data_IF_100638283583
#
_entry.id   IF_100638283583
#
_cell.length_a   1.000
_cell.length_b   1.000
_cell.length_c   1.000
_cell.angle_alpha   90.00
_cell.angle_beta   90.00
_cell.angle_gamma   90.00
#
_symmetry.space_group_name_H-M   'P 1'
#
loop_
_entity.id
_entity.type
_entity.pdbx_description
1 polymer ?
#
# COMPACT_ATOMS: atom_id res chain seq x y z
N UNK A 1 7.52 -1.74 16.22
CA UNK A 1 7.82 -2.82 15.55
C UNK A 1 9.31 -2.72 15.50
N UNK A 2 10.40 -1.94 14.44
CA UNK A 2 11.51 -1.73 13.97
C UNK A 2 12.55 -2.34 14.64
N UNK A 3 12.54 -2.02 16.03
CA UNK A 3 13.16 -2.78 17.14
C UNK A 3 13.14 -4.07 17.53
N UNK A 4 11.65 -4.78 17.46
CA UNK A 4 11.36 -6.43 17.50
C UNK A 4 11.96 -6.74 16.03
N UNK A 5 11.58 -6.28 15.52
CA UNK A 5 12.35 -7.05 13.96
C UNK A 5 13.32 -6.97 13.79
N UNK A 6 14.42 -6.21 14.28
CA UNK A 6 15.89 -6.24 14.29
C UNK A 6 16.61 -7.01 15.49
N UNK A 7 15.88 -6.99 16.43
CA UNK A 7 16.00 -8.19 17.32
C UNK A 7 15.70 -9.93 16.93
N UNK A 8 14.90 -10.00 16.16
CA UNK A 8 14.40 -11.28 15.38
C UNK A 8 15.16 -11.74 14.68
N UNK A 9 15.72 -10.95 13.57
CA UNK A 9 16.30 -10.85 13.04
C UNK A 9 18.10 -10.93 13.55
N UNK A 10 18.53 -10.66 14.45
CA UNK A 10 19.43 -10.95 15.38
C UNK A 10 20.01 -12.18 15.69
N UNK A 11 18.86 -12.90 16.40
CA UNK A 11 18.60 -13.89 16.88
C UNK A 11 18.19 -15.51 16.35
N UNK A 12 17.14 -14.84 15.48
CA UNK A 12 16.17 -15.37 14.57
C UNK A 12 16.09 -15.60 13.37
N UNK A 13 15.05 -15.75 12.68
CA UNK A 13 14.95 -15.50 11.34
C UNK A 13 14.14 -14.04 10.82
N UNK A 14 13.03 -13.53 11.77
CA UNK A 14 12.06 -12.58 11.84
C UNK A 14 10.92 -12.44 12.49
N UNK A 15 10.35 -11.71 12.59
CA UNK A 15 8.97 -11.66 12.98
C UNK A 15 7.93 -12.73 12.29
N UNK A 16 7.16 -13.17 13.05
CA UNK A 16 6.52 -14.21 12.62
C UNK A 16 5.31 -14.07 11.56
N UNK A 17 5.66 -14.34 10.74
CA UNK A 17 4.49 -14.79 9.40
C UNK A 17 4.19 -15.51 9.27
N UNK A 18 2.07 -15.30 8.98
CA UNK A 18 1.43 -15.94 9.55
C UNK A 18 0.74 -16.42 7.61
N UNK A 19 0.47 -17.77 7.29
CA UNK A 19 0.21 -18.33 6.07
C UNK A 19 -1.35 -18.66 5.99
N UNK A 20 -1.71 -19.01 7.03
CA UNK A 20 -3.24 -19.46 7.30
C UNK A 20 -3.78 -19.76 8.57
N UNK A 21 -4.96 -20.63 8.90
CA UNK A 21 -5.75 -20.22 10.08
C UNK A 21 -4.87 -21.56 11.11
N UNK A 22 -3.70 -22.76 10.64
CA UNK A 22 -3.05 -23.48 10.87
C UNK A 22 -2.38 -22.73 11.70
N UNK A 23 -1.23 -21.64 11.49
CA UNK A 23 -0.42 -20.85 12.08
C UNK A 23 -1.14 -20.01 12.75
N UNK A 24 -2.33 -19.46 12.99
CA UNK A 24 -3.15 -18.68 14.14
C UNK A 24 -3.43 -19.66 15.21
N UNK A 25 -3.71 -20.86 15.09
CA UNK A 25 -3.93 -21.94 15.83
C UNK A 25 -2.66 -22.11 16.97
N UNK A 26 -1.90 -22.40 15.75
CA UNK A 26 -0.54 -22.88 16.63
C UNK A 26 0.10 -21.71 17.35
N UNK A 27 -0.12 -20.28 17.13
CA UNK A 27 0.10 -19.30 17.73
C UNK A 27 -1.28 -19.30 19.10
N UNK A 28 -2.13 -19.15 18.65
CA UNK A 28 -3.08 -19.44 20.37
C UNK A 28 -2.94 -20.32 20.96
N UNK A 29 -2.28 -21.46 20.59
CA UNK A 29 -2.16 -22.89 21.32
C UNK A 29 -0.58 -22.45 22.45
N UNK A 30 -0.09 -21.78 21.91
CA UNK A 30 1.01 -21.28 22.77
C UNK A 30 1.25 -19.92 23.73
N UNK A 31 -0.02 -19.00 23.46
CA UNK A 31 -0.16 -17.95 24.34
C UNK A 31 -0.94 -18.36 25.79
N UNK A 32 -0.34 -18.18 26.86
CA UNK A 32 -0.72 -18.12 28.19
C UNK A 32 -1.25 -16.48 28.37
N UNK A 33 -2.07 -16.47 28.17
CA UNK A 33 -3.23 -14.92 28.51
C UNK A 33 -3.02 -14.56 29.94
N UNK A 34 -3.18 -15.39 30.48
CA UNK A 34 -3.61 -15.24 32.26
C UNK A 34 -2.02 -14.88 32.59
N UNK A 35 -1.00 -14.72 32.30
CA UNK A 35 0.16 -14.08 32.33
C UNK A 35 0.70 -12.81 31.55
N UNK A 36 -0.45 -12.30 30.86
CA UNK A 36 -0.01 -11.01 29.60
C UNK A 36 -1.16 -9.93 30.23
N UNK A 37 -0.01 -9.04 30.27
CA UNK A 37 -0.69 -7.61 30.67
C UNK A 37 -1.51 -7.22 29.30
N UNK A 38 -1.32 -6.89 28.44
CA UNK A 38 -1.54 -6.89 26.98
C UNK A 38 -1.93 -7.92 25.82
N UNK A 39 -2.67 -8.48 25.83
CA UNK A 39 -2.73 -9.24 24.58
C UNK A 39 -2.07 -8.81 23.30
N UNK A 40 -2.02 -7.46 22.78
CA UNK A 40 -1.69 -7.52 21.19
C UNK A 40 0.04 -7.71 21.38
N UNK A 41 0.17 -8.93 19.92
CA UNK A 41 1.21 -8.63 19.82
C UNK A 41 1.95 -8.36 18.35
N UNK A 42 3.18 -8.34 18.21
CA UNK A 42 3.45 -7.66 16.96
C UNK A 42 4.14 -8.84 16.13
N UNK A 43 3.20 -9.07 15.05
CA UNK A 43 3.52 -9.59 14.12
C UNK A 43 3.99 -9.10 12.40
N UNK A 44 4.51 -9.91 11.76
CA UNK A 44 5.91 -9.15 10.63
C UNK A 44 5.22 -8.61 9.57
N UNK A 45 3.96 -8.32 9.60
CA UNK A 45 2.91 -7.67 9.03
C UNK A 45 2.64 -6.19 8.95
N UNK A 46 2.72 -5.60 7.91
CA UNK A 46 3.21 -3.90 7.96
C UNK A 46 2.70 -3.13 6.69
N UNK A 47 2.11 -2.20 6.59
CA UNK A 47 1.92 -1.31 5.44
C UNK A 47 3.05 -0.50 5.33
N UNK A 48 3.79 -0.51 4.24
CA UNK A 48 4.62 0.17 3.62
C UNK A 48 4.19 1.40 2.85
N UNK A 49 3.94 2.43 3.27
CA UNK A 49 3.60 4.10 2.76
C UNK A 49 4.02 4.17 1.33
N UNK A 50 5.44 4.25 1.76
CA UNK A 50 6.27 4.66 0.76
C UNK A 50 6.57 3.76 -0.55
N UNK A 51 5.78 2.81 -0.92
CA UNK A 51 6.17 1.77 -1.68
C UNK A 51 4.92 2.25 -2.78
N UNK A 52 5.00 3.23 -3.55
CA UNK A 52 4.25 4.18 -4.30
C UNK A 52 5.25 3.10 -5.75
N UNK A 53 4.61 2.88 -6.55
CA UNK A 53 5.02 2.03 -8.15
C UNK A 53 4.01 2.63 -9.04
N UNK A 54 4.52 2.84 -9.85
CA UNK A 54 3.74 3.10 -11.65
C UNK A 54 3.20 2.10 -12.22
N UNK A 55 1.85 2.41 -12.64
CA UNK A 55 1.25 0.80 -13.54
C UNK A 55 2.37 0.68 -14.40
N UNK A 56 2.59 1.28 -15.18
CA UNK A 56 3.84 1.31 -16.49
C UNK A 56 5.39 0.46 -15.78
N UNK A 57 5.10 -1.03 -16.13
CA UNK A 57 6.50 -1.71 -15.29
C UNK A 57 7.73 -1.35 -16.12
N UNK A 58 7.62 -1.13 -17.51
CA UNK A 58 8.82 -1.24 -18.10
C UNK A 58 9.64 0.06 -17.82
N UNK A 59 11.00 -0.06 -16.87
CA UNK A 59 11.83 0.17 -16.38
C UNK A 59 12.60 1.24 -17.36
N UNK A 60 12.33 0.76 -18.64
CA UNK A 60 13.30 1.51 -19.55
C UNK A 60 12.29 2.59 -20.03
N UNK A 61 11.46 2.95 -20.09
CA UNK A 61 10.77 3.88 -20.02
C UNK A 61 11.57 5.39 -19.43
N UNK A 62 11.73 4.79 -18.32
CA UNK A 62 12.10 5.73 -16.91
C UNK A 62 13.84 5.95 -16.83
N UNK A 63 13.63 7.39 -16.98
CA UNK A 63 15.17 7.79 -16.61
C UNK A 63 15.67 7.80 -14.98
N UNK A 64 16.84 7.91 -14.70
CA UNK A 64 17.19 7.78 -13.24
C UNK A 64 16.52 8.84 -12.49
N UNK A 65 15.62 8.74 -11.54
CA UNK A 65 14.60 9.98 -10.63
C UNK A 65 13.45 10.02 -11.20
N UNK A 66 12.83 9.67 -12.63
CA UNK A 66 11.72 9.79 -13.10
C UNK A 66 10.27 8.89 -12.32
N UNK A 67 11.22 7.80 -11.66
CA UNK A 67 9.90 7.15 -10.68
C UNK A 67 9.59 7.74 -9.40
N UNK A 68 10.65 8.83 -9.07
CA UNK A 68 11.06 9.34 -7.29
C UNK A 68 9.70 10.73 -7.62
N UNK A 69 8.94 11.22 -8.74
CA UNK A 69 8.82 12.17 -8.90
C UNK A 69 7.25 12.49 -8.08
N UNK A 70 7.09 13.18 -7.60
CA UNK A 70 5.53 12.80 -6.49
C UNK A 70 5.01 14.59 -6.43
N UNK A 71 3.71 14.97 -6.76
CA UNK A 71 3.43 15.89 -6.71
C UNK A 71 2.03 15.90 -5.87
N UNK A 72 1.96 15.50 -4.69
CA UNK A 72 1.20 15.55 -3.72
C UNK A 72 0.56 16.57 -3.40
N UNK A 73 -0.76 16.58 -2.39
CA UNK A 73 -0.92 17.88 -2.05
C UNK A 73 -0.56 18.17 -0.60
N UNK A 74 -1.17 19.12 -0.30
CA UNK A 74 -0.71 19.38 1.43
C UNK A 74 -1.14 18.07 2.24
N UNK A 75 -0.62 17.60 3.10
CA UNK A 75 -1.21 16.56 4.19
C UNK A 75 -1.35 15.22 3.26
N UNK A 76 -0.92 14.49 2.07
CA UNK A 76 -1.06 13.47 1.01
C UNK A 76 0.48 12.96 1.39
N UNK A 77 0.46 11.59 0.72
CA UNK A 77 -0.45 10.95 0.73
C UNK A 77 -1.04 10.56 2.81
N UNK A 78 -2.02 10.30 3.27
CA UNK A 78 -2.56 10.13 4.32
C UNK A 78 -3.46 8.88 4.56
N UNK A 79 -3.74 7.80 3.85
CA UNK A 79 -4.19 6.52 3.99
C UNK A 79 -5.14 6.39 4.41
N UNK A 80 -6.51 7.06 4.51
CA UNK A 80 -7.40 7.42 4.68
C UNK A 80 -7.99 5.74 4.80
N UNK A 81 -8.64 5.49 6.26
CA UNK A 81 -8.94 4.34 7.08
C UNK A 81 -8.17 2.90 6.84
N UNK A 82 -6.70 3.21 6.37
CA UNK A 82 -5.98 2.28 5.68
C UNK A 82 -6.30 1.73 4.14
N UNK A 83 -7.41 2.89 3.34
CA UNK A 83 -8.14 1.89 2.33
C UNK A 83 -7.70 2.83 0.81
N UNK A 84 -6.49 4.06 0.95
CA UNK A 84 -6.03 4.81 0.06
C UNK A 84 -4.87 4.13 -0.57
N UNK A 85 -4.99 3.55 -1.35
CA UNK A 85 -4.12 2.81 -1.84
C UNK A 85 -3.59 3.47 -3.91
N UNK A 86 -4.38 3.96 -4.40
CA UNK A 86 -4.32 4.55 -5.48
C UNK A 86 -4.65 5.95 -5.93
N UNK A 87 -3.91 6.52 -7.06
CA UNK A 87 -3.49 8.27 -6.92
C UNK A 87 -4.73 8.83 -8.42
N UNK A 88 -4.89 9.63 -7.27
CA UNK A 88 -6.09 10.51 -8.21
C UNK A 88 -5.19 11.92 -8.68
N UNK A 89 -5.47 12.61 -9.51
CA UNK A 89 -4.63 14.38 -9.74
C UNK A 89 -5.88 14.85 -10.03
N UNK A 90 -6.01 16.13 -9.71
CA UNK A 90 -7.26 17.01 -9.70
C UNK A 90 -6.81 17.80 -11.11
N UNK A 91 -7.70 19.31 -10.79
CA UNK A 91 -7.61 20.09 -11.87
C UNK A 91 -6.43 21.41 -11.50
N UNK A 92 -6.22 21.63 -10.30
CA UNK A 92 -5.29 22.37 -9.55
C UNK A 92 -3.75 21.71 -10.28
N UNK A 93 -3.30 20.55 -10.79
CA UNK A 93 -2.49 19.34 -10.44
C UNK A 93 -1.46 18.38 -9.70
N UNK A 94 -2.86 18.77 -8.86
CA UNK A 94 -1.76 17.91 -7.08
C UNK A 94 -2.75 16.95 -6.95
N UNK A 95 -1.51 15.46 -6.53
CA UNK A 95 -2.43 14.25 -6.27
C UNK A 95 -2.67 14.32 -4.65
N UNK A 96 -3.57 12.72 -4.71
CA UNK A 96 -4.03 12.33 -3.46
C UNK A 96 -4.27 10.73 -3.23
N UNK A 97 -4.16 10.23 -2.24
CA UNK A 97 -4.39 8.87 -2.58
C UNK A 97 -5.62 8.93 -2.04
N UNK A 98 -6.65 7.66 -2.88
CA UNK A 98 -7.89 7.84 -2.82
C UNK A 98 -8.21 6.17 -2.68
N UNK A 99 -9.35 5.73 -2.44
CA UNK A 99 -9.80 4.57 -2.43
C UNK A 99 -9.65 3.64 -4.00
N UNK A 100 -9.24 2.51 -4.39
CA UNK A 100 -9.01 2.05 -5.81
C UNK A 100 -10.15 1.79 -6.31
N UNK A 101 -11.01 1.99 -5.17
CA UNK A 101 -12.86 1.14 -5.82
C UNK A 101 -13.68 2.29 -5.87
N UNK A 102 -13.22 3.73 -5.60
CA UNK A 102 -14.04 4.97 -5.86
C UNK A 102 -13.67 4.90 -7.85
N UNK A 103 -14.70 5.39 -8.50
CA UNK A 103 -14.95 5.75 -9.84
C UNK A 103 -14.60 7.25 -10.69
N UNK A 104 -13.37 7.59 -11.20
CA UNK A 104 -13.38 8.74 -11.78
C UNK A 104 -12.50 8.47 -13.03
N UNK A 105 -12.67 9.38 -14.08
CA UNK A 105 -12.11 10.00 -15.19
C UNK A 105 -10.81 9.42 -14.98
N UNK A 106 -10.21 9.05 -16.25
CA UNK A 106 -8.36 8.31 -16.12
C UNK A 106 -8.08 9.05 -17.35
N UNK A 107 -6.75 9.53 -16.90
CA UNK A 107 -5.66 9.75 -18.10
C UNK A 107 -4.89 8.78 -18.53
N UNK A 108 -4.79 8.04 -19.56
CA UNK A 108 -3.83 7.14 -20.18
C UNK A 108 -2.39 7.94 -21.37
N UNK A 109 -1.54 7.30 -21.14
CA UNK A 109 -0.40 7.42 -21.64
C UNK A 109 -0.26 6.27 -23.30
N UNK A 110 0.82 6.90 -23.88
CA UNK A 110 0.53 6.24 -25.19
C UNK A 110 2.07 7.01 -25.72
N UNK A 111 2.94 6.05 -25.92
CA UNK A 111 4.25 5.82 -26.19
C UNK A 111 4.04 5.43 -27.41
N UNK A 112 4.81 6.25 -28.31
CA UNK A 112 5.64 6.10 -29.72
C UNK A 112 6.44 6.58 -29.75
N UNK A 113 7.41 5.44 -29.37
CA UNK A 113 9.09 5.42 -30.12
C UNK A 113 9.54 6.37 -28.49
N UNK A 114 10.14 8.03 -29.03
CA UNK A 114 10.43 8.97 -28.20
C UNK A 114 9.36 9.37 -27.53
N UNK A 115 8.10 9.72 -28.32
CA UNK A 115 6.92 10.75 -28.26
C UNK A 115 6.46 10.03 -27.02
N UNK A 116 5.53 10.59 -25.87
CA UNK A 116 4.52 10.56 -25.11
C UNK A 116 3.63 11.22 -24.94
N UNK A 117 2.79 11.02 -25.35
CA UNK A 117 1.14 11.54 -25.49
C UNK A 117 0.36 11.09 -24.47
N UNK A 118 -0.59 12.19 -23.68
CA UNK A 118 -1.57 12.19 -22.86
C UNK A 118 -2.92 12.25 -23.11
N UNK A 119 -4.02 11.16 -22.82
CA UNK A 119 -5.04 11.40 -23.18
C UNK A 119 -6.02 11.29 -22.10
N UNK A 120 -7.19 12.19 -21.97
CA UNK A 120 -8.28 11.91 -20.99
C UNK A 120 -9.31 11.52 -21.72
N UNK A 121 -9.31 10.35 -20.67
CA UNK A 121 -10.82 9.87 -20.97
C UNK A 121 -11.73 9.63 -20.08
N UNK A 122 -12.96 10.33 -20.60
CA UNK A 122 -14.02 11.07 -19.57
C UNK A 122 -15.29 9.92 -19.50
N UNK A 123 -14.71 9.07 -18.53
CA UNK A 123 -15.57 7.73 -18.19
C UNK A 123 -15.20 7.51 -17.12
N UNK A 124 -15.87 7.05 -16.10
CA UNK A 124 -15.85 7.22 -14.42
C UNK A 124 -15.31 5.70 -14.45
N UNK A 125 -14.37 5.15 -13.87
CA UNK A 125 -14.04 3.94 -13.77
C UNK A 125 -13.04 3.85 -12.59
N UNK A 126 -13.60 2.44 -11.70
CA UNK A 126 -11.99 2.32 -10.72
C UNK A 126 -10.01 2.41 -11.28
N UNK A 127 -9.91 2.43 -10.73
CA UNK A 127 -8.33 2.75 -11.17
C UNK A 127 -8.11 1.08 -11.63
N UNK A 128 -8.40 -0.19 -11.59
CA UNK A 128 -8.17 -1.44 -12.14
C UNK A 128 -8.78 -1.51 -13.54
N UNK A 129 -10.11 -1.11 -13.62
CA UNK A 129 -10.82 -0.46 -14.85
C UNK A 129 -10.01 0.14 -15.43
N UNK A 130 -9.53 1.14 -14.97
CA UNK A 130 -9.07 2.19 -15.82
C UNK A 130 -7.23 1.95 -16.54
N UNK A 131 -6.77 1.29 -15.24
CA UNK A 131 -5.69 0.75 -15.98
C UNK A 131 -5.89 -0.13 -17.26
N UNK A 132 -6.95 -1.32 -17.16
CA UNK A 132 -7.25 -1.96 -17.84
C UNK A 132 -7.56 -1.82 -19.61
N UNK A 133 -8.21 -0.54 -19.31
CA UNK A 133 -8.81 0.63 -20.61
C UNK A 133 -7.85 0.97 -21.07
N UNK A 134 -6.48 1.83 -20.31
CA UNK A 134 -5.42 1.92 -20.87
C UNK A 134 -4.43 1.35 -21.65
N UNK A 135 -4.60 0.08 -21.16
CA UNK A 135 -3.91 -1.02 -22.03
C UNK A 135 -4.22 -1.25 -23.01
N UNK A 136 -5.94 -1.52 -22.86
CA UNK A 136 -6.32 -2.12 -24.25
C UNK A 136 -6.54 -1.46 -25.54
N UNK A 137 -6.39 0.36 -24.98
CA UNK A 137 -6.53 1.50 -25.99
C UNK A 137 -5.44 2.20 -26.26
N UNK A 138 -4.53 2.09 -25.55
CA UNK A 138 -3.15 2.79 -25.27
C UNK A 138 -1.83 2.28 -24.66
N UNK A 139 -1.03 2.81 -23.86
CA UNK A 139 -0.33 2.11 -23.32
C UNK A 139 -0.28 1.64 -21.94
N UNK A 140 -0.62 2.13 -20.82
CA UNK A 140 -0.89 2.55 -19.42
C UNK A 140 -1.78 3.75 -18.90
N UNK A 141 -1.92 3.61 -17.69
CA UNK A 141 -2.57 4.90 -17.07
C UNK A 141 -1.28 5.87 -17.03
N UNK A 142 -1.54 7.18 -17.02
CA UNK A 142 -0.24 7.92 -16.69
C UNK A 142 0.58 7.77 -16.10
N UNK A 143 1.80 7.72 -16.36
CA UNK A 143 2.79 8.03 -15.79
C UNK A 143 3.54 9.77 -15.25
N UNK A 144 4.24 9.92 -14.50
CA UNK A 144 4.68 11.50 -14.29
C UNK A 144 5.32 11.96 -14.02
N UNK A 145 6.31 11.75 -15.08
CA UNK A 145 7.42 11.71 -14.49
C UNK A 145 8.59 13.39 -13.97
N UNK A 146 7.68 14.41 -14.61
CA UNK A 146 8.02 15.62 -13.97
C UNK A 146 7.35 16.70 -13.93
N UNK A 147 7.63 18.17 -13.81
CA UNK A 147 6.53 18.75 -13.31
C UNK A 147 5.97 19.17 -14.81
N UNK A 148 6.77 19.08 -15.97
CA UNK A 148 6.52 19.34 -17.32
C UNK A 148 5.35 18.53 -17.67
N UNK A 149 5.38 16.92 -17.94
CA UNK A 149 4.27 15.97 -17.48
C UNK A 149 3.25 16.39 -16.59
N UNK A 150 3.35 16.77 -15.82
CA UNK A 150 2.00 17.55 -14.61
C UNK A 150 1.43 18.23 -15.07
N UNK A 151 1.61 19.45 -15.73
CA UNK A 151 1.42 20.89 -16.51
C UNK A 151 0.75 20.11 -17.46
N UNK A 152 1.22 19.42 -18.50
CA UNK A 152 0.55 18.59 -19.18
C UNK A 152 -0.90 17.49 -19.41
N UNK A 153 -0.48 17.19 -18.30
CA UNK A 153 -1.78 16.35 -17.54
C UNK A 153 -3.14 16.69 -17.19
N UNK A 154 -2.36 18.25 -16.03
CA UNK A 154 -3.51 19.05 -15.55
C UNK A 154 -4.61 20.20 -16.37
N UNK A 155 -3.55 20.38 -17.66
CA UNK A 155 -4.58 20.85 -18.79
C UNK A 155 -5.44 19.99 -19.33
N UNK A 156 -5.41 18.95 -19.25
CA UNK A 156 -6.31 17.82 -19.61
C UNK A 156 -7.86 17.55 -18.83
N UNK A 157 -7.73 18.17 -17.44
CA UNK A 157 -8.71 17.89 -16.46
C UNK A 157 -9.57 19.22 -16.47
N UNK A 158 -10.94 18.90 -16.47
CA UNK A 158 -12.19 20.08 -16.55
C UNK A 158 -11.44 20.86 -15.14
N UNK A 159 -11.98 21.82 -15.07
CA UNK A 159 -11.99 22.59 -14.25
C UNK A 159 -13.02 21.99 -12.82
N UNK A 160 -12.58 21.91 -11.73
CA UNK A 160 -13.65 21.48 -10.81
C UNK A 160 -13.33 19.63 -10.83
N UNK A 161 -12.62 19.21 -11.56
CA UNK A 161 -12.44 17.90 -11.77
C UNK A 161 -11.38 16.92 -11.44
N UNK A 162 -11.17 15.43 -11.68
CA UNK A 162 -10.09 14.31 -11.08
C UNK A 162 -10.40 13.51 -11.97
N UNK A 163 -9.47 12.77 -12.14
CA UNK A 163 -8.46 11.81 -12.79
C UNK A 163 -7.62 10.60 -12.66
N UNK A 164 -8.09 9.83 -12.74
CA UNK A 164 -6.88 8.85 -12.23
C UNK A 164 -5.43 9.05 -13.21
N UNK A 165 -4.16 8.45 -12.30
CA UNK A 165 -2.89 8.59 -12.84
C UNK A 165 -2.50 7.40 -12.28
N UNK A 166 -1.72 6.48 -12.90
CA UNK A 166 -0.99 5.43 -13.20
C UNK A 166 0.02 4.79 -11.89
N UNK A 167 0.02 5.63 -10.82
CA UNK A 167 0.44 5.76 -9.31
C UNK A 167 -0.36 4.90 -8.78
N UNK A 168 0.09 3.65 -7.77
CA UNK A 168 -0.53 3.35 -7.13
C UNK A 168 0.55 2.46 -5.96
N UNK A 169 -0.24 1.99 -4.89
CA UNK A 169 0.82 1.06 -3.86
C UNK A 169 0.18 -0.15 -3.68
N UNK A 170 0.89 -1.04 -3.20
CA UNK A 170 0.84 -2.75 -2.55
C UNK A 170 1.05 -2.53 -1.23
N UNK A 171 -0.09 -2.46 -0.41
CA UNK A 171 -0.22 -2.59 0.89
C UNK A 171 0.03 -3.60 1.40
N UNK A 172 0.24 -4.16 2.88
CA UNK A 172 0.43 -4.85 3.92
C UNK A 172 1.35 -5.76 3.50
N UNK A 173 2.81 -5.88 3.42
CA UNK A 173 4.14 -6.92 3.22
C UNK A 173 4.26 -7.41 4.39
N UNK A 174 4.82 -8.72 4.54
CA UNK A 174 5.58 -9.23 5.33
C UNK A 174 7.26 -9.07 5.54
N UNK A 175 7.27 -8.94 6.83
CA UNK A 175 8.83 -8.19 7.27
C UNK A 175 9.51 -9.06 6.59
N UNK A 176 9.78 -10.69 6.34
CA UNK A 176 10.64 -11.88 5.88
C UNK A 176 10.30 -11.75 4.27
N UNK A 177 9.63 -10.73 3.65
CA UNK A 177 9.85 -11.07 2.22
C UNK A 177 8.59 -11.61 1.61
N UNK A 178 8.08 -12.71 2.27
CA UNK A 178 6.83 -13.73 2.28
C UNK A 178 5.95 -13.17 1.56
N UNK A 179 5.37 -13.91 0.49
CA UNK A 179 4.16 -13.25 -0.47
C UNK A 179 2.46 -14.17 -0.43
N UNK A 180 2.92 -14.02 1.16
CA UNK A 180 1.01 -14.85 1.92
C UNK A 180 0.35 -13.60 1.71
N UNK A 181 -0.43 -13.93 1.07
CA UNK A 181 -2.21 -13.38 1.52
C UNK A 181 -2.98 -13.55 1.92
N UNK A 182 -2.68 -14.28 3.14
CA UNK A 182 -3.55 -14.62 4.19
C UNK A 182 -3.79 -13.49 5.37
N UNK A 183 -4.94 -13.04 5.16
CA UNK A 183 -5.43 -12.05 5.93
C UNK A 183 -6.78 -12.37 6.90
N UNK A 184 -6.33 -12.00 8.60
CA UNK A 184 -6.92 -12.47 10.07
C UNK A 184 -7.85 -11.19 10.18
N UNK A 185 -7.63 -10.16 9.58
CA UNK A 185 -8.17 -8.85 10.55
C UNK A 185 -9.35 -9.23 11.82
N UNK A 186 -9.54 -8.08 12.23
CA UNK A 186 -10.61 -7.61 13.54
C UNK A 186 -11.91 -6.98 12.78
N UNK A 187 -12.89 -7.46 12.86
CA UNK A 187 -14.61 -6.46 11.73
C UNK A 187 -13.71 -5.14 12.27
N UNK A 188 -14.06 -4.09 10.63
CA UNK A 188 -13.77 -3.20 10.85
C UNK A 188 -12.19 -2.55 11.00
N UNK A 189 -11.13 -3.15 11.04
CA UNK A 189 -9.76 -3.11 10.97
C UNK A 189 -9.31 -3.70 9.61
N UNK A 190 -8.46 -3.51 9.10
CA UNK A 190 -7.50 -1.81 9.24
C UNK A 190 -8.68 -0.41 9.41
N UNK A 191 -8.27 0.58 10.30
CA UNK A 191 -8.63 1.58 10.56
C UNK A 191 -8.18 2.88 10.35
N UNK A 192 -6.51 2.88 10.31
CA UNK A 192 -5.83 3.89 10.33
C UNK A 192 -5.82 4.52 11.39
N UNK A 193 -6.52 4.06 12.57
CA UNK A 193 -7.03 5.05 13.51
C UNK A 193 -5.67 6.10 14.18
N UNK A 194 -6.10 7.56 13.70
CA UNK A 194 -5.17 8.65 14.20
C UNK A 194 -3.88 9.30 13.30
N UNK A 195 -4.24 8.43 11.92
CA UNK A 195 -3.29 8.32 10.89
C UNK A 195 -1.70 8.26 11.01
N UNK A 196 -1.98 6.86 11.77
CA UNK A 196 -0.13 6.70 12.05
C UNK A 196 -0.43 5.18 12.32
N UNK A 197 -1.57 4.38 11.67
CA UNK A 197 -1.26 2.62 12.15
C UNK A 197 -0.64 2.13 10.92
N UNK A 198 0.60 1.99 11.00
CA UNK A 198 1.36 1.19 9.88
C UNK A 198 1.86 -0.01 10.31
N UNK A 199 1.79 -0.74 11.32
CA UNK A 199 2.08 -1.62 11.84
C UNK A 199 0.86 -2.76 12.45
N UNK A 200 1.24 -4.21 12.51
CA UNK A 200 -0.09 -4.98 12.67
C UNK A 200 0.21 -5.62 14.30
N UNK A 201 -0.58 -5.78 14.87
CA UNK A 201 -0.32 -6.80 16.13
C UNK A 201 -1.75 -7.96 15.82
N UNK A 202 -1.49 -9.40 16.40
CA UNK A 202 -2.42 -10.38 16.65
C UNK A 202 -2.80 -10.33 17.99
N UNK A 203 -4.43 -10.07 18.09
CA UNK A 203 -4.91 -9.58 19.37
C UNK A 203 -5.50 -11.04 19.70
N UNK A 204 -4.86 -11.90 21.30
CA UNK A 204 -4.70 -13.36 21.26
C UNK A 204 -6.40 -13.42 21.96
N UNK A 205 -6.67 -12.33 23.07
CA UNK A 205 -7.96 -12.56 23.60
C UNK A 205 -9.56 -12.08 22.68
N UNK A 206 -8.77 -12.03 21.33
CA UNK A 206 -9.77 -11.97 20.30
C UNK A 206 -9.43 -13.48 19.11
N UNK A 207 -9.03 -14.60 19.82
CA UNK A 207 -8.99 -15.59 18.70
C UNK A 207 -7.58 -15.49 17.96
N UNK A 208 -6.63 -14.14 18.19
CA UNK A 208 -5.46 -14.15 17.82
C UNK A 208 -5.57 -12.98 15.94
N UNK A 209 -7.20 -12.57 16.37
CA UNK A 209 -7.28 -11.42 14.98
C UNK A 209 -6.38 -10.13 15.52
N UNK A 210 -6.50 -9.95 13.99
CA UNK A 210 -5.18 -8.36 13.55
C UNK A 210 -5.89 -7.19 13.53
N UNK A 211 -4.91 -6.37 14.42
CA UNK A 211 -5.11 -4.78 14.39
C UNK A 211 -4.02 -3.91 13.63
N UNK A 212 -4.14 -3.20 12.93
CA UNK A 212 -3.42 -2.03 12.59
C UNK A 212 -3.38 -1.30 14.25
N UNK A 213 -1.92 -0.83 14.13
CA UNK A 213 -1.10 0.16 15.40
C UNK A 213 -0.11 0.94 15.27
N UNK A 214 -0.06 1.96 16.08
CA UNK A 214 0.88 2.71 15.83
C UNK A 214 2.49 1.75 15.80
N UNK A 215 3.35 2.14 14.88
CA UNK A 215 5.02 1.25 15.03
C UNK A 215 6.02 1.74 16.06
N UNK A 216 5.71 2.46 16.41
CA UNK A 216 6.13 3.18 17.73
C UNK A 216 5.72 2.40 19.29
N UNK A 217 4.08 1.80 19.04
CA UNK A 217 3.85 1.31 20.57
C UNK A 217 4.41 0.11 20.90
N UNK A 218 5.13 0.25 22.26
CA UNK A 218 5.96 -0.82 22.84
C UNK A 218 5.05 -1.95 22.89
N UNK A 219 5.44 -3.34 22.37
CA UNK A 219 4.18 -4.48 22.62
C UNK A 219 5.48 -6.25 22.75
N UNK A 220 5.06 -6.61 23.19
CA UNK A 220 5.58 -8.17 23.01
C UNK A 220 5.52 -8.30 21.51
N UNK A 221 6.27 -9.35 21.07
CA UNK A 221 6.68 -9.64 19.56
C UNK A 221 6.86 -11.33 19.60
N UNK A 222 6.56 -11.75 18.57
CA UNK A 222 6.98 -13.38 18.30
C UNK A 222 8.02 -13.54 17.09
N UNK A 223 9.10 -13.57 16.96
CA UNK A 223 10.28 -14.48 16.37
C UNK A 223 9.77 -15.62 16.23
N UNK A 224 10.38 -16.07 14.76
CA UNK A 224 9.99 -17.36 13.55
C UNK A 224 11.75 -17.85 13.67
N UNK A 225 11.81 -19.18 14.02
CA UNK A 225 12.97 -19.85 13.52
C UNK A 225 12.57 -21.08 12.12
N UNK A 226 13.49 -21.39 11.59
CA UNK A 226 13.00 -22.42 10.62
C UNK A 226 13.35 -22.96 11.30
N UNK A 227 12.60 -24.52 11.10
CA UNK A 227 12.98 -26.00 12.03
C UNK A 227 14.75 -26.26 11.48
N UNK A 228 15.33 -26.19 12.64
CA UNK A 228 16.46 -26.93 12.27
C UNK A 228 16.25 -28.20 12.56
N UNK A 229 16.39 -29.24 11.85
CA UNK A 229 16.37 -30.49 11.61
C UNK A 229 17.95 -31.43 12.00
#
# INVERSE_FOLDING_TARGET
MTEAQSYCREKYTDLVTVHNMEDVNTLNNMMDLSRMKDPHIWIGLYDDLDSWRWSLSDRSFYRPGETEFRLWAPGQPNNYLGKEHCTMIDHLGQWRDVSCEESHPAICLDVRGPNVTFVFINIPMTWTEAQSYCRANYTDLASVRNMAENQKIQDLVPAGGTAWIGLSRDSWKWSDGSDSTFRFWMAGQPDNYGYNQACVAARFNSFGQWVDIPCERKQAFICYSPREW
#
